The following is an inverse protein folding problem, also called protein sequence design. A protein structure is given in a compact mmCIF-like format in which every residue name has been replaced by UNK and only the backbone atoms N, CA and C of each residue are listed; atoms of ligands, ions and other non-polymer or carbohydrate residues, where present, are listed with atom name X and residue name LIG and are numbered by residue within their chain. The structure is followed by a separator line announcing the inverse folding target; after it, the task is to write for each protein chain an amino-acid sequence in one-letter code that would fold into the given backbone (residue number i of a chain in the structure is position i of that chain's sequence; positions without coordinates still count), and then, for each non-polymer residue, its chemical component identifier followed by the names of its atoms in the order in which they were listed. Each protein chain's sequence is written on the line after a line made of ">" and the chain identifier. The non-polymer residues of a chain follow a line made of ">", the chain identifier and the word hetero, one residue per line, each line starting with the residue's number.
data_IF_047905026872
#
_entry.id   IF_047905026872
#
_cell.length_a   1.000
_cell.length_b   1.000
_cell.length_c   1.000
_cell.angle_alpha   90.00
_cell.angle_beta   90.00
_cell.angle_gamma   90.00
#
_symmetry.space_group_name_H-M   'P 1'
#
loop_
_entity.id
_entity.type
_entity.pdbx_description
1 polymer ?
#
# COMPACT_ATOMS: atom_id res chain seq x y z
N UNK A 1 -4.69 21.52 -14.52
CA UNK A 1 -4.44 20.00 -14.17
C UNK A 1 -4.30 20.02 -12.76
N UNK A 2 -5.85 19.23 -12.18
CA UNK A 2 -6.04 18.63 -10.81
C UNK A 2 -4.86 17.95 -10.78
N UNK A 3 -4.45 18.14 -9.26
CA UNK A 3 -3.09 16.93 -8.93
C UNK A 3 -3.98 15.39 -9.22
N UNK A 4 -3.25 14.66 -9.81
CA UNK A 4 -3.15 13.03 -9.85
C UNK A 4 -3.48 12.95 -8.30
N UNK A 5 -4.71 12.51 -8.05
CA UNK A 5 -4.57 11.61 -6.98
C UNK A 5 -3.87 10.46 -6.97
N UNK A 6 -2.79 9.91 -5.66
CA UNK A 6 -2.41 8.88 -5.26
C UNK A 6 -3.16 7.86 -4.66
N UNK A 7 -3.44 6.49 -5.07
CA UNK A 7 -4.44 5.94 -4.24
C UNK A 7 -3.50 4.93 -3.51
N UNK A 8 -3.22 4.61 -2.53
CA UNK A 8 -2.35 3.79 -1.50
C UNK A 8 -3.28 2.69 -0.81
N UNK A 9 -2.87 1.55 -0.81
CA UNK A 9 -3.24 0.31 0.04
C UNK A 9 -2.39 -0.21 0.40
N UNK A 10 -2.39 -0.52 1.97
CA UNK A 10 -0.90 -0.57 3.05
C UNK A 10 -1.70 -1.84 3.73
N UNK A 11 -1.38 -2.93 4.01
CA UNK A 11 -1.55 -4.14 4.30
C UNK A 11 -0.42 -4.92 5.47
N UNK A 12 -0.17 -4.69 6.67
CA UNK A 12 0.13 -5.02 7.90
C UNK A 12 -0.17 -5.66 8.67
N UNK A 13 0.36 -6.18 9.83
CA UNK A 13 -0.05 -7.00 11.01
C UNK A 13 -0.18 -6.42 12.19
N UNK A 14 0.46 -5.37 12.28
CA UNK A 14 0.67 -4.45 13.47
C UNK A 14 -0.54 -3.20 13.54
N UNK A 15 -1.29 -3.30 14.03
CA UNK A 15 -2.03 -1.93 14.44
C UNK A 15 -1.27 -0.63 14.49
N UNK A 16 -0.82 -1.07 15.24
CA UNK A 16 -0.03 0.41 15.86
C UNK A 16 0.56 0.99 14.80
N UNK A 17 1.27 0.25 14.13
CA UNK A 17 2.32 0.39 13.04
C UNK A 17 1.57 1.21 11.44
N UNK A 18 0.16 0.33 11.48
CA UNK A 18 -0.71 0.39 10.66
C UNK A 18 -1.50 2.12 11.13
N UNK A 19 -1.87 2.09 12.18
CA UNK A 19 -2.01 3.23 12.96
C UNK A 19 -1.34 5.00 12.32
N UNK A 20 -0.19 4.53 12.64
CA UNK A 20 1.01 5.69 11.86
C UNK A 20 0.61 5.48 10.46
N UNK A 21 0.98 4.38 9.82
CA UNK A 21 1.17 4.48 8.13
C UNK A 21 -0.21 5.50 7.34
N UNK A 22 -1.39 4.76 8.22
CA UNK A 22 -2.66 5.89 7.89
C UNK A 22 -2.35 7.37 7.74
N UNK A 23 -1.92 7.68 8.64
CA UNK A 23 -1.63 9.23 9.05
C UNK A 23 -0.51 9.81 8.18
N UNK A 24 0.38 8.96 7.70
CA UNK A 24 1.62 9.03 6.63
C UNK A 24 1.37 9.20 5.26
N UNK A 25 0.29 8.21 4.82
CA UNK A 25 -0.17 8.18 3.91
C UNK A 25 -1.32 9.33 3.33
N UNK A 26 -2.22 9.49 4.20
CA UNK A 26 -3.15 10.64 4.16
C UNK A 26 -2.23 12.43 4.67
N UNK A 27 -1.47 12.34 4.67
CA UNK A 27 -0.57 13.51 5.28
C UNK A 27 -0.65 14.66 3.47
N UNK A 28 0.03 13.72 2.54
CA UNK A 28 0.10 14.90 1.38
C UNK A 28 -1.58 14.99 0.67
N UNK A 29 -2.08 16.22 0.78
CA UNK A 29 -3.25 16.28 -0.04
C UNK A 29 -3.43 15.79 -1.44
N UNK A 30 -2.41 14.98 -2.02
CA UNK A 30 -2.65 14.46 -3.15
C UNK A 30 -2.62 12.93 -2.67
N UNK A 31 -2.58 12.05 -2.07
CA UNK A 31 -2.49 11.08 -1.53
C UNK A 31 -3.71 10.49 -0.90
N UNK A 32 -4.45 9.51 -1.12
CA UNK A 32 -5.38 8.69 -0.26
C UNK A 32 -4.69 7.19 0.27
N UNK A 33 -4.55 7.13 1.37
CA UNK A 33 -4.29 5.96 2.08
C UNK A 33 -5.19 4.80 2.82
N UNK A 34 -5.33 3.70 2.08
CA UNK A 34 -6.20 3.05 3.27
C UNK A 34 -5.19 1.80 3.79
N UNK A 35 -5.45 2.00 4.99
CA UNK A 35 -4.69 0.60 6.11
C UNK A 35 -5.41 -0.38 6.30
N UNK A 36 -5.18 -1.56 6.57
CA UNK A 36 -5.86 -2.80 7.03
C UNK A 36 -4.86 -3.78 7.19
N UNK A 37 -5.45 -4.22 9.11
CA UNK A 37 -4.51 -5.60 9.09
C UNK A 37 -4.71 -7.14 8.42
N UNK A 38 -5.72 -7.20 7.83
CA UNK A 38 -5.94 -8.81 7.27
C UNK A 38 -6.38 -8.46 6.19
N UNK A 39 -5.80 -9.82 5.26
CA UNK A 39 -6.08 -10.39 4.17
C UNK A 39 -7.54 -10.28 3.07
N UNK A 40 -8.49 -10.54 4.18
CA UNK A 40 -9.99 -10.29 3.44
C UNK A 40 -10.16 -9.11 3.18
N UNK A 41 -9.35 -7.77 4.15
CA UNK A 41 -9.84 -6.65 4.54
C UNK A 41 -8.83 -6.04 3.09
N UNK A 42 -7.89 -6.26 3.23
CA UNK A 42 -7.02 -5.76 1.90
C UNK A 42 -7.74 -6.61 0.27
N UNK A 43 -8.26 -7.55 0.43
CA UNK A 43 -8.68 -7.48 -1.19
C UNK A 43 -10.21 -7.13 -1.03
N UNK A 44 -11.34 -6.82 -0.13
CA UNK A 44 -12.44 -6.51 0.19
C UNK A 44 -12.13 -4.96 0.01
N UNK A 45 -11.14 -4.14 0.06
CA UNK A 45 -10.67 -2.49 -0.01
C UNK A 45 -10.70 -2.25 -1.70
N UNK A 46 -9.52 -3.41 -2.09
CA UNK A 46 -9.41 -3.92 -3.37
C UNK A 46 -9.95 -3.65 -4.61
N UNK A 47 -11.42 -4.53 -4.43
CA UNK A 47 -12.52 -4.96 -4.64
C UNK A 47 -13.28 -3.42 -5.39
N UNK A 48 -13.47 -2.57 -4.00
CA UNK A 48 -13.80 -1.17 -4.06
C UNK A 48 -14.00 -0.49 -4.97
N UNK A 49 -12.58 -0.30 -4.68
CA UNK A 49 -11.98 0.90 -5.45
C UNK A 49 -10.52 0.56 -6.03
N UNK A 50 -10.03 1.43 -7.05
CA UNK A 50 -8.54 1.04 -7.72
C UNK A 50 -7.59 1.66 -7.12
N UNK A 51 -6.47 0.93 -6.88
CA UNK A 51 -4.96 1.56 -6.41
C UNK A 51 -4.00 1.29 -7.00
N UNK A 52 -3.14 2.50 -7.50
CA UNK A 52 -1.91 2.59 -8.26
C UNK A 52 -0.62 1.70 -7.06
N UNK A 53 -1.15 1.67 -5.78
CA UNK A 53 -0.02 0.69 -5.36
C UNK A 53 -0.36 0.20 -3.98
N UNK A 54 0.05 -1.16 -3.72
CA UNK A 54 -0.34 -1.92 -2.61
C UNK A 54 1.23 -1.93 -1.76
N UNK A 55 1.40 -1.44 -0.32
CA UNK A 55 2.32 -1.60 0.51
C UNK A 55 2.37 -2.92 1.34
N UNK A 56 3.05 -3.93 1.26
CA UNK A 56 2.93 -4.94 2.18
C UNK A 56 3.86 -4.74 3.36
N UNK A 57 3.39 -4.34 4.63
CA UNK A 57 3.93 -3.57 5.73
C UNK A 57 4.34 -4.73 7.08
N UNK A 58 4.63 -4.85 7.90
CA UNK A 58 5.60 -5.27 9.08
C UNK A 58 4.12 -6.18 9.62
N UNK A 59 5.22 -7.24 9.49
CA UNK A 59 4.86 -8.75 9.81
C UNK A 59 3.71 -9.94 9.11
N UNK A 60 3.30 -9.48 7.77
CA UNK A 60 2.58 -10.08 6.91
C UNK A 60 4.15 -11.21 6.64
N UNK A 61 4.06 -12.38 6.55
CA UNK A 61 4.90 -13.47 5.87
C UNK A 61 5.07 -13.17 4.60
N UNK A 62 6.52 -14.13 4.20
CA UNK A 62 6.33 -14.07 2.79
C UNK A 62 5.50 -14.88 1.79
N UNK A 63 5.07 -16.05 2.32
CA UNK A 63 3.89 -17.09 2.04
C UNK A 63 2.39 -15.95 1.30
N UNK A 64 2.28 -15.23 3.20
CA UNK A 64 1.44 -13.79 2.30
C UNK A 64 1.72 -13.28 1.74
N UNK A 65 2.90 -13.14 1.47
CA UNK A 65 2.77 -11.45 0.25
C UNK A 65 2.81 -12.12 -0.65
N UNK A 66 2.90 -13.60 -1.22
CA UNK A 66 2.88 -14.35 -2.20
C UNK A 66 1.82 -14.56 -2.79
N UNK A 67 1.19 -14.37 -1.81
CA UNK A 67 -0.38 -15.21 -2.13
C UNK A 67 -1.11 -13.51 -2.30
N UNK A 68 -1.28 -12.30 -1.71
CA UNK A 68 -1.69 -11.20 -1.76
C UNK A 68 -1.20 -10.51 -3.17
N UNK A 69 0.41 -10.66 -3.37
CA UNK A 69 0.74 -10.44 -4.78
C UNK A 69 0.34 -10.98 -6.27
N UNK A 70 0.29 -12.10 -6.07
CA UNK A 70 -0.67 -12.36 -6.71
C UNK A 70 -2.24 -12.52 -7.29
N UNK A 71 -2.45 -12.16 -6.01
CA UNK A 71 -4.06 -11.73 -6.14
C UNK A 71 -4.11 -10.55 -6.79
N UNK A 72 -3.40 -9.25 -6.10
CA UNK A 72 -3.86 -8.09 -6.59
C UNK A 72 -2.43 -8.08 -8.24
N UNK A 73 -2.37 -8.65 -8.76
CA UNK A 73 -1.34 -8.49 -9.93
C UNK A 73 -2.34 -9.41 -11.07
N UNK A 74 -3.55 -9.97 -10.74
CA UNK A 74 -4.24 -10.87 -11.36
C UNK A 74 -5.63 -9.98 -11.86
N UNK A 75 -6.26 -8.90 -10.53
CA UNK A 75 -7.15 -8.48 -10.80
C UNK A 75 -6.88 -6.60 -11.54
N UNK A 76 -5.60 -6.44 -10.83
CA UNK A 76 -5.06 -4.81 -12.33
C UNK A 76 -3.42 -5.75 -12.15
N UNK A 77 -3.25 -5.58 -13.83
CA UNK A 77 -1.93 -6.43 -14.11
C UNK A 77 -0.53 -5.27 -13.61
N UNK A 78 -1.23 -3.71 -13.65
CA UNK A 78 -0.61 -2.55 -14.02
C UNK A 78 -0.34 -2.62 -12.14
N UNK A 79 -1.03 -2.75 -10.96
CA UNK A 79 -0.94 -2.28 -9.78
C UNK A 79 0.73 -2.49 -9.40
N UNK A 80 1.39 -1.62 -8.36
CA UNK A 80 2.34 -1.93 -8.24
C UNK A 80 2.17 -2.13 -6.59
N UNK A 81 3.04 -3.67 -6.47
CA UNK A 81 3.09 -4.13 -4.78
C UNK A 81 4.50 -4.10 -4.47
N UNK A 82 4.82 -3.45 -3.52
CA UNK A 82 5.97 -3.40 -2.49
C UNK A 82 5.86 -3.46 -1.28
N UNK A 83 6.98 -4.33 -0.93
CA UNK A 83 7.16 -4.94 0.43
C UNK A 83 8.06 -3.65 1.05
N UNK A 84 7.69 -3.20 2.24
CA UNK A 84 8.08 -1.70 3.34
C UNK A 84 8.41 -2.41 4.53
N UNK A 85 10.14 -2.51 4.72
CA UNK A 85 10.32 -3.05 5.74
C UNK A 85 10.33 -2.67 7.19
N UNK A 86 9.88 -0.97 6.66
CA UNK A 86 10.15 0.10 8.24
C UNK A 86 11.45 0.67 7.95
N UNK A 87 11.84 1.66 8.27
CA UNK A 87 13.15 2.62 8.07
C UNK A 87 12.61 4.55 8.44
N UNK A 88 11.54 4.75 8.96
CA UNK A 88 11.28 6.07 9.48
C UNK A 88 10.48 6.47 7.99
N UNK A 89 9.56 7.56 8.78
CA UNK A 89 8.24 7.79 7.90
C UNK A 89 9.44 8.78 6.62
N UNK A 90 10.40 9.30 6.58
CA UNK A 90 11.47 10.03 5.45
C UNK A 90 11.30 9.09 4.39
N UNK A 91 11.42 7.63 4.26
CA UNK A 91 11.99 6.98 3.75
C UNK A 91 10.29 6.54 2.98
N UNK A 92 9.71 6.25 3.34
CA UNK A 92 8.51 5.80 3.13
C UNK A 92 7.94 6.71 1.63
N UNK A 93 7.94 7.69 1.83
CA UNK A 93 7.46 8.65 0.83
C UNK A 93 8.50 8.31 -0.41
N UNK A 94 9.43 8.48 -0.17
CA UNK A 94 10.44 8.73 -1.32
C UNK A 94 10.32 7.01 -2.32
N UNK A 95 10.31 5.59 -1.14
CA UNK A 95 10.11 4.63 -1.33
C UNK A 95 9.23 4.56 -2.49
N UNK A 96 7.47 4.90 -2.51
CA UNK A 96 6.59 5.25 -3.08
C UNK A 96 6.63 6.20 -4.34
N UNK A 97 7.03 7.04 -4.40
CA UNK A 97 7.44 8.18 -5.34
C UNK A 97 8.75 7.43 -6.33
N UNK A 98 9.30 6.60 -6.11
CA UNK A 98 10.38 5.94 -6.84
C UNK A 98 9.81 4.89 -7.38
N UNK A 99 8.82 4.05 -6.75
CA UNK A 99 8.53 2.65 -7.31
C UNK A 99 7.26 3.25 -8.70
N UNK A 100 6.58 4.53 -8.53
CA UNK A 100 6.10 4.99 -9.25
C UNK A 100 6.18 5.68 -10.25
N UNK A 101 7.37 5.93 -10.14
CA UNK A 101 8.25 6.73 -11.58
C UNK A 101 8.87 5.51 -12.03
N UNK A 102 9.09 4.49 -11.70
CA UNK A 102 10.14 3.16 -12.19
C UNK A 102 9.07 2.21 -12.94
N UNK A 103 7.97 2.29 -13.21
CA UNK A 103 6.55 1.32 -12.85
C UNK A 103 6.96 0.95 -14.68
#
# INVERSE_FOLDING_TARGET
>A
MEPTQLRILAVGRNAEIMTVMHRLLNAPDNWTGITVTADEAARAAFEKEAFDIVLICAGVSTEEEAVLTAYFKQHSPAVIVKRHYGGGSGLLKNEILYALENR
#
